data_IF_300658424581
#
_entry.id   IF_300658424581
#
_cell.length_a   1.000
_cell.length_b   1.000
_cell.length_c   1.000
_cell.angle_alpha   90.00
_cell.angle_beta   90.00
_cell.angle_gamma   90.00
#
_symmetry.space_group_name_H-M   'P 1'
#
loop_
_entity.id
_entity.type
_entity.pdbx_description
1 polymer ?
#
# COMPACT_ATOMS: atom_id res chain seq x y z
N UNK A 1 61.43 -40.15 -30.01
CA UNK A 1 62.10 -38.90 -28.90
C UNK A 1 60.80 -37.88 -28.91
N UNK A 2 60.02 -37.79 -27.54
CA UNK A 2 59.11 -37.05 -27.26
C UNK A 2 59.86 -35.77 -26.55
N UNK A 3 59.76 -34.53 -26.68
CA UNK A 3 60.32 -33.40 -25.67
C UNK A 3 59.56 -32.60 -25.98
N UNK A 4 58.77 -32.50 -24.88
CA UNK A 4 58.23 -31.27 -23.70
C UNK A 4 58.60 -30.25 -24.15
N UNK A 5 58.07 -29.22 -24.96
CA UNK A 5 58.13 -27.60 -24.67
C UNK A 5 57.12 -27.28 -23.59
N UNK A 6 57.37 -27.29 -22.19
CA UNK A 6 56.86 -26.75 -21.16
C UNK A 6 56.39 -25.80 -21.72
N UNK A 7 54.87 -26.31 -21.42
CA UNK A 7 53.37 -24.93 -21.07
C UNK A 7 53.83 -24.09 -19.80
N UNK A 8 54.73 -23.00 -19.84
CA UNK A 8 54.52 -21.92 -18.89
C UNK A 8 53.57 -21.97 -18.39
N UNK A 9 53.40 -21.74 -16.73
CA UNK A 9 52.14 -21.85 -15.92
C UNK A 9 51.26 -20.40 -16.06
N UNK A 10 49.96 -20.71 -16.27
CA UNK A 10 49.23 -19.65 -17.02
C UNK A 10 48.88 -18.67 -15.58
N UNK A 11 49.93 -18.48 -15.24
CA UNK A 11 49.74 -17.49 -13.26
C UNK A 11 50.24 -15.73 -13.36
N UNK A 12 50.10 -15.85 -15.13
CA UNK A 12 49.92 -14.09 -15.27
C UNK A 12 48.56 -13.34 -15.95
N UNK A 13 48.06 -14.57 -15.97
CA UNK A 13 46.63 -14.15 -16.99
C UNK A 13 45.61 -13.89 -15.67
N UNK A 14 46.37 -12.75 -15.03
CA UNK A 14 45.71 -12.36 -13.58
C UNK A 14 44.54 -11.28 -14.52
N UNK A 15 43.35 -12.12 -15.15
CA UNK A 15 42.23 -10.88 -15.38
C UNK A 15 42.27 -10.44 -14.33
N UNK A 16 42.52 -8.47 -13.94
CA UNK A 16 42.58 -7.52 -13.28
C UNK A 16 41.06 -7.80 -12.55
N UNK A 17 41.06 -8.90 -11.32
CA UNK A 17 39.68 -8.79 -10.96
C UNK A 17 39.38 -7.24 -10.59
N UNK A 18 38.49 -7.13 -10.96
CA UNK A 18 37.17 -6.16 -10.74
C UNK A 18 36.88 -6.01 -9.55
N UNK A 19 37.00 -5.21 -8.69
CA UNK A 19 36.43 -5.31 -7.42
C UNK A 19 35.65 -4.29 -7.17
N UNK A 20 34.63 -4.48 -6.84
CA UNK A 20 33.27 -3.56 -6.53
C UNK A 20 33.71 -2.76 -5.01
N UNK A 21 33.61 -1.55 -5.01
CA UNK A 21 33.49 -0.82 -4.22
C UNK A 21 32.38 0.49 -4.45
N UNK A 22 32.46 0.78 -2.68
CA UNK A 22 31.60 1.75 -2.30
C UNK A 22 31.75 3.47 -3.48
N UNK A 23 31.08 4.09 -3.81
CA UNK A 23 31.31 4.85 -4.76
C UNK A 23 31.46 4.62 -6.26
N UNK A 24 31.70 3.56 -6.55
CA UNK A 24 31.91 3.04 -7.99
C UNK A 24 30.30 3.02 -8.93
N UNK A 25 30.76 4.31 -10.39
CA UNK A 25 29.83 3.61 -11.24
C UNK A 25 30.01 2.55 -11.92
N UNK A 26 28.80 1.66 -12.33
CA UNK A 26 28.67 0.28 -12.73
C UNK A 26 27.27 0.57 -13.70
N UNK A 27 27.57 -0.57 -14.72
CA UNK A 27 26.51 -0.67 -15.20
C UNK A 27 25.57 -2.34 -14.76
N UNK A 28 24.62 -2.21 -14.42
CA UNK A 28 23.65 -3.00 -14.04
C UNK A 28 22.59 -3.88 -14.94
N UNK A 29 22.75 -5.56 -15.09
CA UNK A 29 21.51 -6.05 -15.64
C UNK A 29 20.90 -6.40 -14.35
N UNK A 30 19.03 -5.86 -14.69
CA UNK A 30 18.53 -6.61 -13.72
C UNK A 30 16.78 -6.81 -14.81
N UNK A 31 16.57 -7.70 -14.41
CA UNK A 31 15.46 -8.56 -14.63
C UNK A 31 15.05 -8.42 -16.30
N UNK A 32 13.84 -8.16 -16.87
CA UNK A 32 13.59 -7.89 -18.17
C UNK A 32 14.46 -6.37 -18.79
N UNK A 33 15.35 -5.90 -18.02
CA UNK A 33 15.22 -4.30 -18.54
C UNK A 33 17.26 -4.12 -18.58
N UNK A 34 17.25 -3.13 -19.94
CA UNK A 34 18.40 -3.35 -20.55
C UNK A 34 19.78 -3.37 -19.19
N UNK A 35 20.84 -3.31 -19.29
CA UNK A 35 21.64 -2.86 -18.61
C UNK A 35 21.84 -1.02 -18.72
N UNK A 36 21.56 -0.72 -17.51
CA UNK A 36 21.34 0.60 -17.10
C UNK A 36 22.62 0.67 -16.09
N UNK A 37 23.03 2.58 -15.88
CA UNK A 37 23.98 2.60 -15.45
C UNK A 37 23.35 3.03 -13.99
N UNK A 38 24.07 2.70 -12.96
CA UNK A 38 24.27 2.99 -11.49
C UNK A 38 24.99 3.01 -10.73
N UNK A 39 24.79 3.58 -9.69
CA UNK A 39 25.76 3.96 -8.34
C UNK A 39 25.86 3.18 -7.00
N UNK A 40 27.32 2.37 -6.84
CA UNK A 40 27.41 1.47 -5.73
C UNK A 40 27.37 2.08 -4.45
N UNK A 41 26.09 1.55 -3.46
CA UNK A 41 26.11 2.55 -2.27
C UNK A 41 27.03 1.41 -1.25
N UNK A 42 26.85 0.35 -1.33
CA UNK A 42 27.60 -0.65 0.08
C UNK A 42 27.51 -2.02 -1.32
N UNK A 43 29.05 -2.83 -0.33
CA UNK A 43 28.98 -4.32 -0.73
C UNK A 43 29.19 -5.23 0.31
N UNK A 44 28.42 -6.18 0.30
CA UNK A 44 28.18 -7.20 1.07
C UNK A 44 29.51 -8.23 0.76
N UNK A 45 30.39 -8.13 0.65
CA UNK A 45 31.58 -8.77 0.02
C UNK A 45 31.44 -10.49 0.79
N UNK A 46 31.20 -10.67 1.83
CA UNK A 46 31.00 -11.96 2.33
C UNK A 46 29.47 -12.82 1.41
N UNK A 47 28.54 -11.99 1.06
CA UNK A 47 27.58 -12.59 0.49
C UNK A 47 27.70 -12.56 -1.57
N UNK A 48 28.80 -11.71 -2.11
CA UNK A 48 29.04 -11.49 -3.58
C UNK A 48 27.85 -10.61 -3.93
N UNK A 49 27.07 -9.60 -3.08
CA UNK A 49 25.98 -8.91 -3.16
C UNK A 49 26.44 -6.98 -3.27
N UNK A 50 26.08 -6.42 -3.80
CA UNK A 50 26.30 -5.08 -3.59
C UNK A 50 24.85 -4.53 -4.00
N UNK A 51 24.54 -3.46 -2.81
CA UNK A 51 23.73 -2.08 -3.06
C UNK A 51 23.81 -1.20 -3.75
N UNK A 52 23.07 -1.12 -5.21
CA UNK A 52 23.22 -0.11 -5.67
C UNK A 52 21.87 1.26 -5.88
N UNK A 53 22.21 2.03 -6.41
CA UNK A 53 21.03 2.77 -6.94
C UNK A 53 21.21 3.21 -8.25
N UNK A 54 20.15 2.94 -9.25
CA UNK A 54 20.35 3.96 -10.71
C UNK A 54 20.05 5.03 -11.23
N UNK A 55 21.11 5.19 -11.83
CA UNK A 55 21.01 7.07 -12.34
C UNK A 55 19.73 7.03 -13.22
N UNK A 56 18.67 7.97 -12.63
CA UNK A 56 17.95 8.36 -13.18
C UNK A 56 17.48 9.50 -12.87
N UNK A 57 16.01 10.30 -13.41
CA UNK A 57 15.85 11.85 -13.17
C UNK A 57 15.09 11.81 -11.50
N UNK A 58 15.19 10.64 -11.04
CA UNK A 58 14.42 10.47 -10.11
C UNK A 58 16.09 10.59 -8.80
N UNK A 59 17.07 10.36 -9.41
CA UNK A 59 18.17 10.79 -8.32
C UNK A 59 17.87 12.23 -7.52
N UNK A 60 17.35 13.08 -7.76
CA UNK A 60 17.58 14.53 -7.51
C UNK A 60 16.46 14.83 -6.04
N UNK A 61 15.56 13.76 -6.26
CA UNK A 61 14.83 13.91 -4.81
C UNK A 61 15.35 13.73 -3.47
N UNK A 62 14.63 14.93 -2.66
CA UNK A 62 15.62 15.34 -1.55
C UNK A 62 15.58 13.59 -0.27
N UNK A 63 14.37 12.85 -0.43
CA UNK A 63 13.70 11.21 -0.17
C UNK A 63 15.74 10.49 -0.51
N UNK A 64 16.31 10.99 -1.38
CA UNK A 64 17.29 10.20 -1.81
C UNK A 64 18.40 10.11 -0.22
N UNK A 65 19.01 10.60 0.28
CA UNK A 65 19.88 10.16 1.54
C UNK A 65 18.95 9.48 2.46
N UNK A 66 18.01 8.91 2.13
CA UNK A 66 16.99 7.49 2.80
C UNK A 66 16.24 6.23 2.35
N UNK A 67 16.74 6.42 0.58
CA UNK A 67 16.32 5.41 -0.03
C UNK A 67 17.63 4.54 -0.02
N UNK A 68 16.73 3.48 -0.19
CA UNK A 68 17.67 1.95 0.09
C UNK A 68 17.68 1.51 -1.33
N UNK A 69 19.08 1.30 -1.36
CA UNK A 69 19.73 0.81 -2.60
C UNK A 69 19.38 -0.71 -2.84
N UNK A 70 19.07 -0.99 -4.15
CA UNK A 70 18.66 -2.54 -4.66
C UNK A 70 19.66 -3.45 -4.80
N UNK A 71 19.51 -5.07 -4.23
CA UNK A 71 20.78 -5.66 -3.73
C UNK A 71 20.88 -6.37 -4.96
N UNK A 72 22.02 -6.43 -5.73
CA UNK A 72 21.88 -7.32 -6.83
C UNK A 72 23.15 -7.58 -6.78
N UNK A 73 23.52 -8.99 -7.40
CA UNK A 73 24.71 -9.76 -7.60
C UNK A 73 25.89 -9.07 -8.11
N UNK A 74 26.87 -9.12 -7.52
CA UNK A 74 28.37 -8.58 -7.67
C UNK A 74 28.74 -9.48 -9.45
N UNK A 75 28.05 -10.06 -9.67
CA UNK A 75 28.23 -10.76 -11.52
C UNK A 75 27.15 -10.25 -12.62
N UNK A 76 26.25 -9.24 -11.93
CA UNK A 76 25.50 -8.70 -12.97
C UNK A 76 26.16 -6.90 -13.01
N UNK A 77 26.97 -6.62 -12.84
CA UNK A 77 27.68 -5.34 -12.52
C UNK A 77 28.52 -5.65 -13.89
N UNK A 78 28.87 -4.47 -14.64
CA UNK A 78 30.04 -4.32 -15.13
C UNK A 78 30.51 -2.82 -14.28
N UNK A 79 31.65 -2.74 -14.42
CA UNK A 79 32.47 -1.52 -15.05
C UNK A 79 31.95 -0.28 -15.93
N UNK A 80 31.45 0.87 -15.21
CA UNK A 80 30.94 1.77 -16.47
C UNK A 80 31.99 1.80 -17.43
N UNK A 81 32.73 1.73 -17.48
CA UNK A 81 34.47 2.10 -18.81
C UNK A 81 34.36 0.87 -19.22
N UNK A 82 33.41 -0.05 -19.46
CA UNK A 82 33.39 -1.31 -19.72
C UNK A 82 33.65 -1.06 -21.59
N UNK A 83 34.53 -1.94 -22.37
CA UNK A 83 34.65 -1.78 -24.01
C UNK A 83 33.33 -2.10 -24.19
N UNK A 84 32.78 -2.93 -23.71
CA UNK A 84 30.87 -3.10 -24.55
C UNK A 84 29.75 -1.20 -23.70
N UNK A 85 30.15 -0.70 -23.11
CA UNK A 85 29.69 0.65 -23.18
C UNK A 85 28.84 1.47 -24.49
N UNK A 86 28.79 1.42 -25.72
CA UNK A 86 28.17 2.15 -26.41
C UNK A 86 27.29 0.90 -27.23
N UNK A 87 27.78 -0.47 -26.84
CA UNK A 87 27.01 -1.73 -27.01
C UNK A 87 25.34 -1.85 -26.04
N UNK A 88 26.07 -1.41 -24.45
CA UNK A 88 24.74 -1.04 -23.71
C UNK A 88 24.36 -0.04 -23.72
N UNK A 89 24.69 0.89 -24.20
CA UNK A 89 24.17 2.48 -24.29
C UNK A 89 22.99 2.34 -25.63
N UNK A 90 23.57 1.77 -26.64
CA UNK A 90 22.49 1.27 -27.85
C UNK A 90 21.79 0.55 -27.83
N UNK A 91 21.53 -0.41 -26.75
CA UNK A 91 20.23 -1.58 -26.05
C UNK A 91 19.55 -0.54 -25.55
N UNK A 92 19.87 0.12 -24.53
CA UNK A 92 19.14 0.95 -23.62
C UNK A 92 18.36 1.66 -24.50
N UNK A 93 19.34 2.26 -25.47
CA UNK A 93 18.68 3.93 -26.41
C UNK A 93 17.31 3.34 -27.23
N UNK A 94 17.30 2.02 -27.32
CA UNK A 94 16.21 1.26 -28.11
C UNK A 94 14.72 1.37 -27.39
N UNK A 95 14.96 0.98 -26.52
CA UNK A 95 13.84 0.93 -24.85
C UNK A 95 13.36 2.62 -24.50
N UNK A 96 14.71 3.39 -24.06
CA UNK A 96 14.17 4.63 -23.46
C UNK A 96 15.16 5.81 -23.79
N UNK A 97 14.97 5.63 -25.45
CA UNK A 97 15.55 6.61 -25.62
C UNK A 97 16.45 7.31 -25.30
N UNK A 98 16.79 9.42 -25.50
CA UNK A 98 17.41 9.95 -25.16
C UNK A 98 17.53 10.16 -23.17
N UNK A 99 16.95 9.06 -22.54
CA UNK A 99 16.93 9.08 -21.04
C UNK A 99 18.26 8.55 -20.76
N UNK A 100 18.97 7.76 -21.16
CA UNK A 100 20.20 6.51 -21.25
C UNK A 100 20.93 7.60 -21.48
N UNK A 101 21.06 8.60 -22.65
CA UNK A 101 22.21 9.61 -22.89
C UNK A 101 22.61 11.00 -21.70
N UNK A 102 21.10 10.81 -21.18
CA UNK A 102 21.17 12.34 -20.21
C UNK A 102 21.84 11.64 -18.73
N UNK A 103 21.65 10.18 -18.38
CA UNK A 103 22.41 9.49 -17.34
C UNK A 103 24.21 9.40 -17.53
N UNK A 104 23.95 9.19 -18.81
CA UNK A 104 25.46 8.96 -19.13
C UNK A 104 25.88 10.51 -18.77
N UNK A 105 25.69 11.91 -19.58
CA UNK A 105 25.80 12.61 -19.48
C UNK A 105 26.55 13.33 -17.96
N UNK A 106 25.16 12.75 -17.07
CA UNK A 106 25.41 13.43 -15.93
C UNK A 106 26.44 12.53 -15.11
N UNK A 107 26.72 11.22 -15.40
CA UNK A 107 27.76 10.71 -14.57
C UNK A 107 29.09 10.97 -15.29
N UNK A 108 29.28 11.80 -16.64
CA UNK A 108 30.40 12.03 -17.92
C UNK A 108 31.20 13.12 -16.94
N UNK A 109 30.45 14.29 -16.67
CA UNK A 109 29.74 15.67 -15.71
C UNK A 109 30.79 15.78 -14.76
N UNK A 110 30.14 14.99 -13.59
CA UNK A 110 30.47 14.48 -12.53
C UNK A 110 32.20 13.64 -12.34
N UNK A 111 32.11 13.17 -13.39
CA UNK A 111 33.74 12.60 -12.95
C UNK A 111 34.57 13.68 -13.98
N UNK A 112 34.38 14.46 -14.84
CA UNK A 112 35.29 15.38 -15.68
C UNK A 112 35.31 16.81 -14.24
N UNK A 113 34.73 16.92 -13.48
CA UNK A 113 34.45 17.94 -12.04
C UNK A 113 35.48 17.26 -10.95
N UNK A 114 35.06 16.00 -11.11
CA UNK A 114 36.10 15.31 -10.06
C UNK A 114 37.58 15.14 -10.22
N UNK A 115 37.70 15.01 -11.45
CA UNK A 115 39.22 14.93 -12.19
C UNK A 115 39.86 16.44 -12.35
N UNK A 116 39.11 17.55 -12.38
CA UNK A 116 39.01 18.60 -12.39
C UNK A 116 39.47 19.43 -11.05
N UNK A 117 39.07 18.97 -9.81
CA UNK A 117 39.35 18.89 -8.51
C UNK A 117 38.19 20.10 -8.50
N UNK A 118 37.09 20.39 -9.55
CA UNK A 118 36.05 21.63 -9.03
C UNK A 118 34.89 20.56 -8.11
N UNK A 119 35.21 19.36 -7.66
CA UNK A 119 33.96 18.41 -6.89
C UNK A 119 34.30 17.72 -6.58
N UNK A 120 34.63 17.61 -5.11
CA UNK A 120 35.15 16.63 -4.22
C UNK A 120 34.13 15.69 -3.40
N UNK A 121 32.70 15.66 -4.03
CA UNK A 121 31.87 14.77 -3.30
C UNK A 121 31.77 13.30 -4.04
N UNK A 122 30.80 12.26 -2.91
CA UNK A 122 30.02 11.81 -4.07
C UNK A 122 29.13 12.17 -5.19
N UNK A 123 29.19 10.54 -6.12
CA UNK A 123 28.42 10.88 -7.27
C UNK A 123 26.47 11.78 -7.02
N UNK A 124 26.07 11.09 -5.99
CA UNK A 124 24.35 11.65 -4.67
C UNK A 124 24.34 12.94 -4.32
N UNK A 125 25.71 12.92 -3.70
CA UNK A 125 26.32 14.64 -3.36
C UNK A 125 26.60 15.60 -4.87
N UNK A 126 26.72 15.34 -5.43
CA UNK A 126 27.24 16.16 -7.20
C UNK A 126 25.80 16.30 -7.52
N UNK A 127 24.57 15.29 -7.98
CA UNK A 127 23.46 15.09 -8.67
C UNK A 127 22.43 16.39 -7.64
N UNK A 128 22.61 16.40 -6.28
CA UNK A 128 21.89 17.40 -5.36
C UNK A 128 22.71 18.99 -5.71
N UNK A 129 23.84 19.05 -5.88
CA UNK A 129 24.67 19.80 -6.23
C UNK A 129 24.26 21.27 -7.49
N UNK A 130 24.32 22.58 -7.03
CA UNK A 130 23.97 23.30 -7.67
C UNK A 130 25.27 23.10 -9.00
N UNK A 131 25.99 22.62 -9.24
CA UNK A 131 27.04 22.11 -10.35
C UNK A 131 26.79 21.34 -11.16
N UNK A 132 25.21 20.27 -11.19
CA UNK A 132 24.90 19.65 -11.85
C UNK A 132 23.65 20.17 -12.83
N UNK A 133 23.31 21.41 -12.27
CA UNK A 133 22.06 22.41 -12.94
C UNK A 133 22.56 22.34 -14.14
N UNK A 134 23.01 22.81 -15.11
CA UNK A 134 23.17 22.43 -16.40
C UNK A 134 23.19 21.36 -17.27
N UNK A 135 23.46 20.41 -16.69
CA UNK A 135 22.91 18.89 -17.13
C UNK A 135 21.68 18.63 -16.98
N UNK A 136 21.12 18.96 -15.62
CA UNK A 136 19.73 18.65 -15.36
C UNK A 136 18.51 19.44 -16.03
N UNK A 137 19.08 20.57 -16.66
CA UNK A 137 17.84 21.58 -17.50
C UNK A 137 17.70 20.86 -18.98
N UNK A 138 18.64 19.85 -19.23
CA UNK A 138 18.82 19.32 -20.77
C UNK A 138 17.69 18.23 -20.42
N UNK A 139 17.36 17.92 -19.39
CA UNK A 139 15.81 16.62 -19.23
C UNK A 139 14.91 16.92 -19.79
N UNK A 140 14.21 18.25 -19.90
CA UNK A 140 12.64 18.59 -19.94
C UNK A 140 11.93 18.89 -20.87
N UNK A 141 12.19 17.61 -22.13
CA UNK A 141 12.10 17.53 -23.42
C UNK A 141 11.24 16.22 -23.67
N UNK A 142 11.21 14.90 -22.88
CA UNK A 142 10.16 13.46 -23.39
C UNK A 142 10.58 12.75 -22.06
N UNK A 143 8.84 11.92 -22.29
CA UNK A 143 8.12 11.37 -21.13
C UNK A 143 8.47 10.10 -20.78
N UNK A 144 9.65 9.43 -20.84
CA UNK A 144 10.16 7.99 -21.12
C UNK A 144 11.33 8.10 -20.37
N UNK A 145 10.93 7.88 -19.12
CA UNK A 145 11.82 8.14 -17.94
C UNK A 145 11.81 6.42 -17.28
N UNK A 146 13.32 6.07 -17.10
CA UNK A 146 13.63 4.45 -16.58
C UNK A 146 12.37 4.61 -15.46
N UNK A 147 12.42 2.81 -15.17
CA UNK A 147 10.98 3.03 -14.28
C UNK A 147 12.40 2.24 -12.86
N UNK A 148 12.92 3.08 -12.49
CA UNK A 148 13.52 2.86 -11.18
C UNK A 148 13.02 2.47 -9.94
N UNK A 149 11.60 3.20 -9.51
CA UNK A 149 10.88 2.83 -8.70
C UNK A 149 10.23 1.78 -8.51
N UNK A 150 9.81 1.33 -10.04
CA UNK A 150 9.36 -0.15 -9.98
C UNK A 150 10.02 -1.39 -9.69
N UNK A 151 11.32 -1.29 -9.94
CA UNK A 151 12.38 -2.47 -9.95
C UNK A 151 12.49 -2.31 -8.30
N UNK A 152 12.50 -0.82 -7.74
CA UNK A 152 12.82 -1.12 -6.01
C UNK A 152 11.48 -1.54 -5.45
N UNK A 153 11.01 -1.64 -6.06
CA UNK A 153 8.97 -2.09 -5.53
C UNK A 153 9.24 -3.92 -5.47
N UNK A 154 9.71 -4.21 -6.83
CA UNK A 154 10.05 -5.51 -7.58
C UNK A 154 11.16 -6.13 -6.78
N UNK A 155 12.32 -5.43 -5.68
CA UNK A 155 13.38 -5.82 -5.14
C UNK A 155 12.80 -6.15 -3.94
N UNK A 156 12.36 -5.07 -3.48
CA UNK A 156 11.67 -4.93 -1.80
C UNK A 156 10.51 -6.53 -1.58
N UNK A 157 10.13 -6.95 -2.94
CA UNK A 157 9.41 -8.16 -2.86
C UNK A 157 10.46 -9.31 -2.78
N UNK A 158 11.23 -9.31 -3.42
CA UNK A 158 11.98 -10.58 -3.70
C UNK A 158 13.14 -10.45 -2.56
N UNK A 159 13.74 -9.27 -1.84
CA UNK A 159 14.27 -9.33 -0.30
C UNK A 159 13.73 -9.73 0.49
N UNK A 160 12.48 -9.82 0.64
CA UNK A 160 11.39 -10.56 1.62
C UNK A 160 11.90 -11.73 1.70
N UNK A 161 11.96 -12.49 0.81
CA UNK A 161 12.17 -13.90 0.27
C UNK A 161 12.95 -15.29 0.79
N UNK A 162 14.16 -14.33 1.19
CA UNK A 162 15.45 -15.14 1.36
C UNK A 162 15.79 -15.17 2.76
N UNK A 163 15.38 -14.71 3.58
CA UNK A 163 15.45 -15.15 5.39
C UNK A 163 14.19 -15.65 5.72
N UNK A 164 14.62 -17.32 6.34
CA UNK A 164 13.90 -18.02 7.19
C UNK A 164 12.81 -19.33 6.72
N UNK A 165 12.90 -20.22 6.82
CA UNK A 165 11.89 -20.70 5.95
C UNK A 165 10.47 -21.42 6.88
N UNK A 166 9.86 -20.42 7.58
CA UNK A 166 8.93 -20.87 8.33
C UNK A 166 8.11 -20.03 8.16
N UNK A 167 7.71 -18.84 6.87
CA UNK A 167 6.53 -17.75 6.36
C UNK A 167 6.39 -17.57 5.18
N UNK A 168 6.22 -18.93 4.36
CA UNK A 168 5.82 -18.88 3.16
C UNK A 168 4.21 -17.70 2.88
N UNK A 169 4.19 -16.46 3.11
CA UNK A 169 3.22 -15.95 2.54
C UNK A 169 3.34 -15.38 1.04
N UNK A 170 3.27 -16.52 0.04
CA UNK A 170 2.81 -16.68 -0.84
C UNK A 170 2.14 -14.79 -1.33
N UNK A 171 2.34 -14.14 -2.32
CA UNK A 171 1.85 -12.99 -3.06
C UNK A 171 0.95 -13.48 -3.32
N UNK A 172 -0.12 -14.14 -3.27
CA UNK A 172 -1.23 -14.69 -3.62
C UNK A 172 -2.03 -12.80 -4.48
N UNK A 173 -1.73 -12.81 -5.56
CA UNK A 173 -3.30 -12.36 -6.31
C UNK A 173 -4.20 -12.03 -5.59
N UNK A 174 -4.38 -10.41 -5.14
CA UNK A 174 -5.27 -10.43 -3.97
C UNK A 174 -6.81 -10.83 -4.53
N UNK A 175 -6.93 -11.77 -3.16
CA UNK A 175 -7.70 -12.69 -3.26
C UNK A 175 -9.00 -11.60 -2.37
N UNK A 176 -9.85 -11.82 -3.28
CA UNK A 176 -11.34 -10.96 -2.40
C UNK A 176 -11.14 -11.15 -0.93
N UNK A 177 -11.46 -10.23 0.13
CA UNK A 177 -11.39 -10.82 1.34
C UNK A 177 -12.32 -11.62 1.81
N UNK A 178 -12.01 -13.06 1.79
CA UNK A 178 -13.03 -14.23 2.39
C UNK A 178 -13.40 -14.09 3.37
N UNK A 179 -13.01 -13.22 4.44
CA UNK A 179 -13.57 -13.30 5.63
C UNK A 179 -15.04 -12.16 6.00
N UNK A 180 -14.42 -11.07 5.19
CA UNK A 180 -15.48 -9.87 4.70
C UNK A 180 -16.62 -10.68 4.04
N UNK A 181 -16.45 -11.31 2.89
CA UNK A 181 -17.37 -11.83 2.21
C UNK A 181 -18.16 -13.21 2.98
N UNK A 182 -17.42 -13.74 3.68
CA UNK A 182 -18.13 -14.86 4.61
C UNK A 182 -19.02 -13.96 6.16
N UNK A 183 -18.51 -13.08 6.37
CA UNK A 183 -19.53 -12.25 7.56
C UNK A 183 -20.78 -11.55 6.96
N UNK A 184 -20.54 -11.25 5.57
CA UNK A 184 -21.51 -10.74 4.58
C UNK A 184 -22.49 -11.45 4.67
N UNK A 185 -22.03 -12.81 4.34
CA UNK A 185 -23.15 -13.92 4.31
C UNK A 185 -23.55 -14.71 5.15
N UNK A 186 -23.13 -14.66 6.53
CA UNK A 186 -23.85 -14.47 7.59
C UNK A 186 -24.67 -13.89 8.00
N UNK A 187 -24.31 -12.61 7.91
CA UNK A 187 -25.14 -11.20 8.35
C UNK A 187 -26.34 -11.59 6.91
N UNK A 188 -26.79 -11.73 5.80
CA UNK A 188 -27.69 -12.15 5.02
C UNK A 188 -28.92 -13.11 5.81
N UNK A 189 -28.59 -13.64 6.22
CA UNK A 189 -28.90 -15.08 7.25
C UNK A 189 -30.37 -13.98 8.25
N UNK A 190 -29.43 -12.87 8.91
CA UNK A 190 -30.26 -11.80 9.78
C UNK A 190 -30.85 -10.98 9.17
N UNK A 191 -30.27 -10.34 7.97
CA UNK A 191 -31.41 -9.65 7.30
C UNK A 191 -32.47 -10.83 6.67
N UNK A 192 -32.27 -11.66 6.66
CA UNK A 192 -33.60 -12.39 5.46
C UNK A 192 -34.49 -12.69 6.72
N UNK A 193 -34.06 -12.90 8.23
CA UNK A 193 -34.96 -13.16 9.23
C UNK A 193 -35.62 -12.14 9.68
N UNK A 194 -34.73 -10.37 9.50
CA UNK A 194 -35.36 -9.31 9.63
C UNK A 194 -36.73 -9.06 8.64
N UNK A 195 -36.31 -9.53 7.15
CA UNK A 195 -36.55 -8.41 6.40
C UNK A 195 -37.86 -9.90 5.80
N UNK A 196 -37.74 -10.74 5.35
CA UNK A 196 -38.70 -11.79 4.69
C UNK A 196 -39.09 -12.63 5.94
N UNK A 197 -38.33 -13.21 6.57
CA UNK A 197 -39.06 -13.72 8.09
C UNK A 197 -40.03 -12.94 8.66
N UNK A 198 -39.54 -11.44 8.87
CA UNK A 198 -40.48 -10.17 9.94
C UNK A 198 -40.62 -11.53 11.03
N UNK A 199 -39.44 -11.78 11.59
CA UNK A 199 -39.19 -12.24 12.58
C UNK A 199 -39.09 -11.48 14.04
N UNK A 200 -38.77 -10.24 13.84
CA UNK A 200 -38.79 -9.10 15.09
C UNK A 200 -39.70 -8.18 14.66
N UNK A 201 -40.67 -8.67 13.88
CA UNK A 201 -42.19 -7.10 13.78
C UNK A 201 -42.90 -7.35 15.09
N UNK A 202 -43.03 -8.41 15.47
CA UNK A 202 -44.08 -8.55 16.68
C UNK A 202 -43.78 -7.27 17.68
N UNK A 203 -42.16 -8.06 18.16
CA UNK A 203 -41.05 -7.31 19.16
C UNK A 203 -40.89 -5.55 19.24
N UNK A 204 -40.40 -5.51 17.54
CA UNK A 204 -40.35 -4.00 17.26
C UNK A 204 -41.69 -3.36 17.36
N UNK A 205 -42.86 -3.30 17.34
CA UNK A 205 -44.34 -3.13 17.27
C UNK A 205 -44.49 -2.90 18.58
N UNK A 206 -44.06 -3.45 19.37
CA UNK A 206 -43.77 -3.50 21.06
C UNK A 206 -43.85 -2.58 21.65
N UNK A 207 -42.29 -2.39 21.17
CA UNK A 207 -41.21 -1.64 21.72
C UNK A 207 -41.78 0.04 20.96
N UNK A 208 -42.44 -0.04 19.43
CA UNK A 208 -42.99 1.16 19.35
C UNK A 208 -44.02 1.57 20.18
N UNK A 209 -44.60 0.86 20.48
CA UNK A 209 -45.98 0.98 21.40
C UNK A 209 -45.50 1.28 22.94
N UNK A 210 -44.03 0.94 23.17
CA UNK A 210 -43.93 1.49 24.91
C UNK A 210 -44.35 -0.12 25.34
N UNK A 211 -44.71 -1.26 25.28
CA UNK A 211 -45.38 -2.06 25.78
C UNK A 211 -43.99 -2.96 25.98
N UNK A 212 -42.66 -2.99 25.51
CA UNK A 212 -41.82 -3.73 25.93
C UNK A 212 -40.78 -2.82 26.53
N UNK A 213 -39.91 -3.36 27.22
CA UNK A 213 -38.48 -2.35 27.73
C UNK A 213 -37.77 -2.27 26.77
N UNK A 214 -37.02 -1.45 26.25
CA UNK A 214 -35.94 -1.52 25.53
C UNK A 214 -34.57 -0.28 25.89
N UNK A 215 -33.64 -1.17 26.59
CA UNK A 215 -32.14 -0.59 26.61
C UNK A 215 -31.86 0.77 26.23
N UNK A 216 -31.60 0.44 24.32
CA UNK A 216 -31.73 1.75 23.79
C UNK A 216 -32.89 3.01 23.80
N UNK A 217 -34.33 2.37 23.71
CA UNK A 217 -35.50 3.42 23.34
C UNK A 217 -34.58 4.33 25.01
N UNK A 218 -34.28 3.59 26.18
CA UNK A 218 -33.88 4.58 27.44
C UNK A 218 -32.93 5.45 27.30
N UNK A 219 -31.93 4.87 26.51
CA UNK A 219 -30.89 5.34 25.79
C UNK A 219 -31.07 6.63 25.08
N UNK A 220 -31.68 6.19 24.09
CA UNK A 220 -32.23 7.90 23.33
C UNK A 220 -32.91 8.52 24.05
N UNK A 221 -33.68 8.40 24.44
CA UNK A 221 -34.75 9.36 25.72
C UNK A 221 -33.29 10.56 26.44
N UNK A 222 -32.66 9.86 26.80
CA UNK A 222 -31.71 10.33 28.02
C UNK A 222 -30.23 10.88 26.93
N UNK A 223 -29.78 10.74 26.01
CA UNK A 223 -29.39 11.49 25.19
C UNK A 223 -29.90 12.70 24.37
N UNK A 224 -29.39 13.78 25.21
CA UNK A 224 -29.72 15.26 24.51
C UNK A 224 -29.25 15.73 22.75
N UNK A 225 -28.11 15.19 22.79
CA UNK A 225 -26.78 15.65 21.85
C UNK A 225 -26.17 14.64 20.86
N UNK A 226 -26.38 14.70 19.85
CA UNK A 226 -25.39 13.71 18.14
C UNK A 226 -24.35 13.28 19.05
N UNK A 227 -24.22 11.44 18.90
CA UNK A 227 -22.99 10.67 19.03
C UNK A 227 -22.93 11.17 17.22
N UNK A 228 -22.08 11.74 16.95
CA UNK A 228 -21.59 11.33 15.30
C UNK A 228 -20.93 10.39 14.89
N UNK A 229 -21.23 9.57 15.42
CA UNK A 229 -20.82 8.01 14.55
C UNK A 229 -21.81 6.86 15.15
N UNK A 230 -22.90 6.58 14.37
CA UNK A 230 -23.33 5.32 14.44
C UNK A 230 -22.49 3.81 13.82
N UNK A 231 -22.20 3.25 14.82
CA UNK A 231 -21.77 2.10 14.13
C UNK A 231 -22.14 0.78 13.84
N UNK A 232 -22.79 0.42 12.49
CA UNK A 232 -23.68 -0.66 12.06
C UNK A 232 -23.10 -2.32 12.03
N UNK A 233 -23.20 -2.53 12.72
CA UNK A 233 -23.34 -4.07 12.81
C UNK A 233 -23.17 -4.83 11.58
N UNK A 234 -23.51 -4.64 10.75
CA UNK A 234 -23.87 -4.23 9.11
C UNK A 234 -22.83 -3.94 8.48
N UNK A 235 -22.00 -4.33 7.62
CA UNK A 235 -20.78 -3.57 7.09
C UNK A 235 -21.39 -3.82 5.27
N UNK A 236 -22.34 -4.19 4.88
CA UNK A 236 -22.31 -3.77 3.36
C UNK A 236 -23.80 -3.02 3.10
N UNK A 237 -23.50 -1.86 2.65
CA UNK A 237 -24.59 -1.04 2.21
C UNK A 237 -26.03 -0.78 2.35
N UNK A 238 -25.66 -2.29 1.33
CA UNK A 238 -26.94 -2.80 0.66
C UNK A 238 -27.62 -3.64 1.55
N UNK A 239 -26.92 -4.51 2.64
CA UNK A 239 -27.91 -4.79 3.68
C UNK A 239 -28.44 -4.04 4.75
N UNK A 240 -27.36 -2.86 4.72
CA UNK A 240 -28.01 -1.74 5.79
C UNK A 240 -29.52 -0.97 5.43
N UNK A 241 -29.21 -0.57 3.83
CA UNK A 241 -30.24 0.08 3.55
C UNK A 241 -31.96 -1.01 3.16
N UNK A 242 -31.66 -2.13 3.22
CA UNK A 242 -32.56 -3.09 3.15
C UNK A 242 -33.23 -3.47 4.72
N UNK A 243 -32.95 -3.52 5.45
CA UNK A 243 -33.32 -3.71 6.96
C UNK A 243 -33.85 -2.53 7.43
N UNK A 244 -33.00 -1.18 6.98
CA UNK A 244 -33.67 0.30 7.35
C UNK A 244 -34.90 0.47 6.47
N UNK A 245 -35.14 0.07 5.09
CA UNK A 245 -36.11 0.46 4.99
C UNK A 245 -37.51 -0.69 4.82
N UNK A 246 -37.34 -1.75 5.46
CA UNK A 246 -38.11 -2.27 6.11
C UNK A 246 -38.89 -1.87 7.55
N UNK A 247 -37.92 -1.52 8.59
CA UNK A 247 -37.74 -0.60 9.66
C UNK A 247 -38.73 0.38 9.05
N UNK A 248 -38.17 1.44 8.62
CA UNK A 248 -39.36 2.69 8.21
C UNK A 248 -40.62 1.97 7.62
N UNK A 249 -41.30 0.92 7.39
CA UNK A 249 -42.51 0.50 6.74
C UNK A 249 -43.07 0.01 8.24
N UNK A 250 -42.29 -0.89 8.96
CA UNK A 250 -42.91 -1.42 10.33
C UNK A 250 -43.11 -0.20 10.96
N UNK A 251 -42.37 1.38 11.05
CA UNK A 251 -42.78 2.23 11.29
C UNK A 251 -44.38 3.06 11.03
N UNK A 252 -44.32 3.06 9.66
CA UNK A 252 -45.14 3.56 9.08
C UNK A 252 -46.47 2.82 9.46
N UNK A 253 -46.65 1.82 10.04
CA UNK A 253 -47.68 0.71 9.81
C UNK A 253 -48.39 1.04 11.09
N UNK A 254 -47.34 0.95 12.14
CA UNK A 254 -47.46 1.83 13.69
C UNK A 254 -48.01 2.91 13.76
N UNK A 255 -47.58 3.79 13.02
CA UNK A 255 -47.77 5.33 13.15
C UNK A 255 -49.37 5.44 12.50
N UNK A 256 -50.45 5.38 12.13
CA UNK A 256 -51.76 5.27 12.36
C UNK A 256 -52.26 5.52 14.02
N UNK A 257 -51.34 5.58 14.90
CA UNK A 257 -52.36 5.62 16.56
C UNK A 257 -51.65 7.09 17.40
N UNK A 258 -50.08 7.30 17.14
CA UNK A 258 -49.52 7.63 18.87
C UNK A 258 -48.58 8.69 18.20
N UNK A 259 -48.78 9.74 18.79
CA UNK A 259 -47.87 11.06 19.66
C UNK A 259 -46.24 11.30 19.39
N UNK A 260 -45.70 9.65 18.69
CA UNK A 260 -44.28 9.99 18.65
C UNK A 260 -43.46 10.83 17.73
N UNK A 261 -44.12 11.44 16.81
CA UNK A 261 -43.96 12.15 15.62
C UNK A 261 -43.43 13.75 16.01
N UNK A 262 -43.83 13.82 16.49
CA UNK A 262 -43.65 16.16 17.16
C UNK A 262 -42.08 15.96 17.99
N UNK A 263 -41.79 15.10 18.16
CA UNK A 263 -40.24 15.36 19.00
C UNK A 263 -39.17 14.11 18.99
N UNK A 264 -39.47 13.20 17.56
CA UNK A 264 -38.50 12.38 17.44
C UNK A 264 -37.92 12.59 15.48
N UNK A 265 -36.81 13.04 15.25
CA UNK A 265 -35.67 12.69 13.87
C UNK A 265 -36.33 10.95 13.92
N UNK A 266 -37.22 10.86 12.73
CA UNK A 266 -37.60 9.32 12.38
C UNK A 266 -36.53 8.55 12.29
N UNK A 267 -35.36 9.17 11.44
CA UNK A 267 -34.58 7.95 10.88
C UNK A 267 -33.67 8.21 12.04
N UNK A 268 -32.96 8.68 12.60
CA UNK A 268 -32.70 8.54 14.31
C UNK A 268 -33.23 7.65 15.41
N UNK A 269 -34.54 7.96 15.53
CA UNK A 269 -35.23 6.58 16.07
C UNK A 269 -34.80 5.42 15.68
N UNK A 270 -34.97 5.55 14.32
CA UNK A 270 -34.54 4.03 13.49
C UNK A 270 -33.25 3.48 13.42
N UNK A 271 -32.14 4.35 13.50
CA UNK A 271 -30.75 3.71 13.45
C UNK A 271 -30.53 3.83 15.15
N UNK A 272 -30.54 4.64 15.78
CA UNK A 272 -30.48 4.15 16.91
C UNK A 272 -31.32 3.44 17.95
N UNK A 273 -32.30 2.82 17.76
CA UNK A 273 -33.01 2.25 18.65
C UNK A 273 -33.92 1.02 17.70
N UNK A 274 -34.35 1.14 16.98
CA UNK A 274 -35.12 0.09 15.60
C UNK A 274 -34.04 -1.09 15.18
N UNK A 275 -32.95 -0.11 14.76
CA UNK A 275 -31.72 -1.09 14.24
C UNK A 275 -31.17 -1.91 14.88
N UNK A 276 -30.92 -1.24 16.24
CA UNK A 276 -30.19 -2.42 17.14
C UNK A 276 -30.97 -3.67 17.97
N UNK A 277 -32.23 -3.00 18.08
CA UNK A 277 -32.91 -4.01 18.29
C UNK A 277 -33.39 -5.07 17.76
N UNK A 278 -33.51 -4.58 16.41
CA UNK A 278 -33.66 -5.78 14.99
C UNK A 278 -32.43 -6.73 14.77
N UNK A 279 -31.43 -6.18 14.75
CA UNK A 279 -29.99 -6.89 14.65
C UNK A 279 -29.96 -8.09 15.87
N UNK A 280 -29.99 -7.49 17.11
CA UNK A 280 -30.12 -8.08 18.66
C UNK A 280 -30.73 -9.72 18.31
N UNK A 281 -32.29 -9.16 18.32
CA UNK A 281 -33.01 -9.76 18.09
C UNK A 281 -33.25 -11.20 17.23
N UNK A 282 -32.39 -10.80 15.93
CA UNK A 282 -32.21 -12.02 14.92
C UNK A 282 -30.83 -12.39 15.19
N UNK A 283 -29.64 -11.96 15.84
CA UNK A 283 -28.54 -12.79 16.38
C UNK A 283 -29.42 -13.85 17.42
N UNK A 284 -30.02 -13.69 18.43
CA UNK A 284 -30.27 -14.09 19.35
C UNK A 284 -31.31 -15.78 18.41
N UNK A 285 -31.94 -15.31 17.52
CA UNK A 285 -32.49 -16.49 17.51
C UNK A 285 -32.01 -16.82 16.00
N UNK A 286 -31.39 -16.73 15.14
CA UNK A 286 -30.97 -17.22 14.25
C UNK A 286 -29.09 -18.26 14.39
N UNK A 287 -28.79 -17.33 15.84
CA UNK A 287 -27.48 -18.00 16.35
C UNK A 287 -27.96 -19.12 17.54
N UNK A 288 -29.21 -18.99 18.24
CA UNK A 288 -29.98 -19.51 19.24
C UNK A 288 -28.90 -19.28 20.44
N UNK A 289 -29.05 -18.21 20.49
CA UNK A 289 -28.03 -17.93 21.69
C UNK A 289 -29.72 -17.00 22.72
N UNK A 290 -28.90 -16.78 23.94
CA UNK A 290 -29.76 -15.50 25.05
C UNK A 290 -29.38 -13.99 24.35
N UNK A 291 -30.66 -13.27 24.90
CA UNK A 291 -30.56 -12.25 24.11
C UNK A 291 -29.44 -11.46 24.89
N UNK A 292 -28.73 -11.60 26.21
CA UNK A 292 -27.81 -10.74 26.41
C UNK A 292 -26.54 -11.21 25.68
N UNK A 293 -26.74 -12.06 25.59
CA UNK A 293 -25.36 -12.80 24.55
C UNK A 293 -25.50 -12.00 23.40
N UNK A 294 -26.59 -12.14 22.62
CA UNK A 294 -26.64 -11.57 21.19
C UNK A 294 -26.04 -10.17 21.48
N UNK A 295 -26.76 -9.32 22.48
CA UNK A 295 -26.17 -7.82 22.66
C UNK A 295 -24.92 -7.91 22.74
N UNK A 296 -24.08 -8.61 23.64
CA UNK A 296 -22.50 -8.58 23.54
C UNK A 296 -21.83 -8.79 22.42
N UNK A 297 -22.32 -10.17 21.93
CA UNK A 297 -21.68 -9.66 20.38
C UNK A 297 -22.53 -8.48 19.32
N UNK A 298 -23.08 -8.39 19.49
CA UNK A 298 -23.59 -6.48 18.65
C UNK A 298 -22.46 -6.08 19.43
N UNK A 299 -22.56 -5.66 20.25
CA UNK A 299 -21.53 -4.16 20.90
C UNK A 299 -20.21 -4.40 20.45
N UNK A 300 -19.90 -5.74 21.01
CA UNK A 300 -18.15 -6.46 20.13
C UNK A 300 -17.85 -6.40 18.74
N UNK A 301 -19.05 -6.01 18.01
CA UNK A 301 -18.68 -5.73 16.56
C UNK A 301 -18.00 -6.60 16.05
N UNK A 302 -17.47 -7.09 14.52
CA UNK A 302 -17.09 -8.20 13.95
C UNK A 302 -15.70 -8.03 14.10
N UNK A 303 -14.48 -9.58 14.12
CA UNK A 303 -13.67 -9.29 14.28
C UNK A 303 -12.92 -9.10 13.30
N UNK A 304 -12.24 -8.14 13.11
CA UNK A 304 -11.07 -7.55 11.87
C UNK A 304 -10.18 -8.27 12.25
N UNK A 305 -9.25 -9.10 10.79
CA UNK A 305 -8.05 -9.61 10.71
C UNK A 305 -7.18 -8.47 10.43
N UNK A 306 -6.26 -8.56 11.48
CA UNK A 306 -4.62 -7.46 11.54
C UNK A 306 -4.52 -7.07 9.62
N UNK A 307 -4.70 -7.48 8.84
CA UNK A 307 -4.22 -7.24 7.60
C UNK A 307 -5.81 -5.78 7.21
N UNK A 308 -6.86 -6.30 7.83
CA UNK A 308 -7.93 -5.34 7.36
C UNK A 308 -8.03 -3.77 8.21
N UNK A 309 -7.40 -3.92 9.43
CA UNK A 309 -7.52 -3.33 10.18
C UNK A 309 -6.21 -2.35 9.63
N UNK A 310 -4.55 -3.14 9.18
CA UNK A 310 -3.31 -2.45 8.13
C UNK A 310 -4.44 -1.57 6.86
N UNK A 311 -4.93 -2.16 5.93
CA UNK A 311 -5.21 -1.79 5.10
C UNK A 311 -5.91 -0.52 5.50
N UNK A 312 -7.07 -0.60 6.22
CA UNK A 312 -7.89 0.47 6.40
C UNK A 312 -7.32 1.98 7.28
N UNK A 313 -6.15 1.79 7.89
CA UNK A 313 -5.41 2.81 8.59
C UNK A 313 -4.46 3.23 7.17
N UNK A 314 -4.58 2.39 6.74
CA UNK A 314 -3.76 3.70 5.37
C UNK A 314 -4.11 4.20 4.56
N UNK A 315 -5.66 3.58 4.42
CA UNK A 315 -6.73 4.95 3.44
C UNK A 315 -7.25 5.99 4.00
N UNK A 316 -6.86 5.91 5.76
CA UNK A 316 -7.34 6.50 6.44
C UNK A 316 -5.75 7.82 6.28
N UNK A 317 -4.82 7.04 6.67
CA UNK A 317 -3.50 8.20 6.48
C UNK A 317 -3.58 8.45 5.03
N UNK A 318 -3.68 7.80 3.91
CA UNK A 318 -4.20 8.66 2.80
C UNK A 318 -5.02 9.98 2.25
N UNK A 319 -5.94 9.54 2.98
CA UNK A 319 -7.71 10.58 3.46
C UNK A 319 -6.57 11.58 4.46
N UNK A 320 -6.32 11.55 5.04
CA UNK A 320 -5.47 12.81 6.03
C UNK A 320 -4.37 13.67 5.37
N UNK A 321 -3.49 12.93 4.45
CA UNK A 321 -2.55 13.37 3.91
C UNK A 321 -3.50 13.90 2.73
N UNK A 322 -4.60 14.37 2.12
CA UNK A 322 -5.11 14.55 1.26
C UNK A 322 -5.79 15.82 1.47
N UNK A 323 -7.06 15.84 2.52
CA UNK A 323 -7.25 17.05 3.19
C UNK A 323 -6.53 17.85 3.87
N UNK A 324 -4.62 17.84 4.06
CA UNK A 324 -3.71 18.33 4.64
C UNK A 324 -3.32 19.32 3.33
N UNK A 325 -3.21 18.63 2.17
CA UNK A 325 -2.58 19.44 0.94
C UNK A 325 -4.09 20.28 0.50
N UNK A 326 -5.57 20.01 0.82
CA UNK A 326 -6.13 20.92 0.15
C UNK A 326 -6.60 22.16 1.53
N UNK A 327 -5.85 22.14 2.21
CA UNK A 327 -6.20 23.18 3.43
C UNK A 327 -5.06 23.92 3.43
N UNK A 328 -3.79 23.60 1.85
CA UNK A 328 -2.92 24.75 2.16
C UNK A 328 -3.72 26.28 1.75
N UNK A 329 -3.77 27.46 2.37
CA UNK A 329 -4.46 28.16 1.30
C UNK A 329 -3.05 28.59 0.27
N UNK A 330 -3.60 29.20 -1.26
CA UNK A 330 -3.01 29.36 -2.55
C UNK A 330 -2.83 30.82 -2.00
N UNK A 331 -1.43 30.56 -1.80
CA UNK A 331 -0.74 31.77 -1.19
C UNK A 331 -0.42 32.23 -2.67
N UNK A 332 -1.43 33.30 -3.33
CA UNK A 332 -0.86 34.51 -4.16
C UNK A 332 0.09 35.14 -4.22
#
# INVERSE_FOLDING_TARGET
EEEDEEELPSILQQKKRWVVAEGLLVWCKFNKYPYWPAVVRSVKRKYKKASILFVDENVLDAKEKSRRGICVSVRTLKPFDCEERQQLMTAARKTYNNAIDWCVGLIDDYRIRRGCHSFTGSFVEYCAAELSIPVRRTSSQDPMTFPCTSIEEETELESQTETTPSRQQRVKKLLPDRRKAARDRANERLVHFIVQAKGVEKHLQAVIKGQQYSHWLDEYKSRRQNSGYIDTYLEDDRQVDKVVTYLQSVCDRVSLNTQLREDCEESRFILDVLLPEAIIHAIAEVDRMSIKQAEEKYLKGPLHSGREVEHFNEEVEQQMKMKVQLKKPSTG
#
